data_IF_531550494295
#
_entry.id   IF_531550494295
#
_cell.length_a   1.000
_cell.length_b   1.000
_cell.length_c   1.000
_cell.angle_alpha   90.00
_cell.angle_beta   90.00
_cell.angle_gamma   90.00
#
_symmetry.space_group_name_H-M   'P 1'
#
loop_
_entity.id
_entity.type
_entity.pdbx_description
1 polymer ?
#
# COMPACT_ATOMS: atom_id res chain seq x y z
N UNK A 1 2.91 10.45 -21.99
CA UNK A 1 4.07 10.09 -22.39
C UNK A 1 4.00 8.99 -21.03
N UNK A 2 4.85 7.59 -21.40
CA UNK A 2 4.75 6.65 -19.97
C UNK A 2 5.53 7.33 -19.13
N UNK A 3 5.03 6.84 -18.03
CA UNK A 3 5.66 6.74 -16.64
C UNK A 3 6.98 6.56 -16.91
N UNK A 4 8.24 7.29 -16.52
CA UNK A 4 9.53 6.90 -16.34
C UNK A 4 9.78 6.35 -14.66
N UNK A 5 10.63 5.34 -15.08
CA UNK A 5 11.55 4.75 -13.94
C UNK A 5 11.85 5.69 -12.96
N UNK A 6 12.63 6.81 -13.65
CA UNK A 6 12.91 7.71 -12.42
C UNK A 6 13.06 9.15 -13.06
N UNK A 7 12.68 9.90 -12.85
CA UNK A 7 13.04 11.64 -12.55
C UNK A 7 13.96 12.04 -12.07
N UNK A 8 15.06 12.66 -13.03
CA UNK A 8 16.40 13.15 -12.47
C UNK A 8 15.53 14.96 -12.27
N UNK A 9 15.40 15.61 -11.53
CA UNK A 9 15.51 17.10 -11.31
C UNK A 9 16.54 17.49 -10.75
N UNK A 10 17.35 18.31 -11.60
CA UNK A 10 18.74 20.01 -11.41
C UNK A 10 18.19 21.09 -10.99
N UNK A 11 17.95 21.06 -9.61
CA UNK A 11 17.71 22.73 -9.84
C UNK A 11 18.20 23.15 -8.07
N UNK A 12 18.03 23.97 -7.23
CA UNK A 12 18.52 24.81 -6.33
C UNK A 12 16.78 25.19 -5.42
N UNK A 13 15.81 25.61 -6.77
CA UNK A 13 14.63 25.98 -6.61
C UNK A 13 14.09 24.73 -5.94
N UNK A 14 13.13 24.98 -4.11
CA UNK A 14 12.40 24.28 -3.63
C UNK A 14 10.91 24.16 -4.27
N UNK A 15 10.57 25.48 -5.13
CA UNK A 15 9.17 25.27 -5.54
C UNK A 15 9.33 24.20 -7.11
N UNK A 16 10.16 24.65 -7.47
CA UNK A 16 10.28 23.68 -8.56
C UNK A 16 10.44 22.06 -8.12
N UNK A 17 11.14 21.66 -7.19
CA UNK A 17 11.41 20.71 -6.83
C UNK A 17 9.84 19.51 -6.17
N UNK A 18 9.50 20.63 -5.52
CA UNK A 18 7.71 20.35 -4.85
C UNK A 18 6.58 20.29 -6.03
N UNK A 19 6.46 21.10 -6.88
CA UNK A 19 6.47 21.19 -7.94
C UNK A 19 6.14 19.92 -9.29
N UNK A 20 7.51 19.36 -9.15
CA UNK A 20 7.71 18.79 -10.37
C UNK A 20 7.19 17.33 -9.24
N UNK A 21 8.05 16.88 -8.18
CA UNK A 21 7.17 15.65 -7.21
C UNK A 21 5.75 15.94 -7.43
N UNK A 22 5.16 16.58 -7.18
CA UNK A 22 3.65 16.52 -6.74
C UNK A 22 2.95 16.59 -8.34
N UNK A 23 3.47 16.49 -9.52
CA UNK A 23 2.90 16.70 -10.67
C UNK A 23 3.71 15.74 -11.79
N UNK A 24 4.07 14.70 -10.91
CA UNK A 24 4.89 13.59 -11.54
C UNK A 24 4.80 12.47 -11.48
N UNK A 25 4.45 11.42 -12.01
CA UNK A 25 4.57 9.91 -11.69
C UNK A 25 5.77 9.08 -12.51
N UNK A 26 6.60 8.81 -11.16
CA UNK A 26 7.91 7.94 -11.42
C UNK A 26 7.86 6.85 -10.67
N UNK A 27 9.40 6.07 -10.98
CA UNK A 27 9.30 4.87 -10.42
C UNK A 27 9.84 5.61 -8.84
N UNK A 28 11.49 6.38 -8.72
CA UNK A 28 11.73 7.37 -7.75
C UNK A 28 11.71 9.25 -8.66
N UNK A 29 12.39 9.79 -7.85
CA UNK A 29 12.72 11.10 -8.47
C UNK A 29 13.84 11.33 -7.40
N UNK A 30 14.48 12.05 -7.78
CA UNK A 30 16.13 12.30 -7.69
C UNK A 30 16.50 13.24 -7.46
N UNK A 31 16.52 14.41 -6.86
CA UNK A 31 17.45 15.88 -6.78
C UNK A 31 19.12 15.97 -6.74
N UNK A 32 19.34 16.88 -8.13
CA UNK A 32 20.91 16.90 -8.11
C UNK A 32 22.08 15.48 -7.67
N UNK A 33 21.13 14.64 -8.29
CA UNK A 33 22.16 13.79 -7.97
C UNK A 33 21.72 12.27 -9.47
N UNK A 34 22.44 11.40 -9.77
CA UNK A 34 22.27 10.45 -10.81
C UNK A 34 22.46 9.25 -10.14
N UNK A 35 22.15 8.43 -10.39
CA UNK A 35 22.02 6.68 -9.59
C UNK A 35 22.24 6.47 -7.88
N UNK A 36 23.08 7.34 -7.25
CA UNK A 36 23.10 6.87 -6.27
C UNK A 36 22.13 6.58 -5.63
N UNK A 37 21.09 6.86 -5.59
CA UNK A 37 19.99 6.27 -4.88
C UNK A 37 19.50 4.73 -5.32
N UNK A 38 20.43 4.09 -5.94
CA UNK A 38 20.68 2.81 -5.99
C UNK A 38 21.20 2.24 -5.48
N UNK A 39 22.60 2.61 -4.47
CA UNK A 39 23.05 2.17 -3.98
C UNK A 39 23.13 2.16 -2.82
N UNK A 40 22.19 2.77 -2.34
CA UNK A 40 20.91 2.46 -0.98
C UNK A 40 19.72 1.63 -0.86
N UNK A 41 20.47 0.07 -0.25
CA UNK A 41 19.01 -0.49 0.02
C UNK A 41 17.95 -0.16 1.02
N UNK A 42 18.20 0.89 1.61
CA UNK A 42 17.07 1.17 1.79
C UNK A 42 15.47 1.33 1.45
N UNK A 43 16.17 2.22 0.21
CA UNK A 43 15.58 2.64 -1.00
C UNK A 43 14.83 1.79 -2.11
N UNK A 44 13.33 1.87 -1.70
CA UNK A 44 12.31 1.02 -2.75
C UNK A 44 12.79 1.30 -3.87
N UNK A 45 12.95 0.05 -4.97
CA UNK A 45 13.89 0.32 -6.09
C UNK A 45 12.70 -0.11 -6.95
N UNK A 46 11.69 0.09 -7.82
CA UNK A 46 10.94 -0.20 -8.77
C UNK A 46 10.24 0.81 -10.00
N UNK A 47 9.81 0.54 -11.07
CA UNK A 47 9.02 1.40 -12.48
C UNK A 47 7.14 1.66 -11.96
N UNK A 48 6.63 2.48 -12.51
CA UNK A 48 5.32 2.88 -12.49
C UNK A 48 4.56 2.55 -13.62
N UNK A 49 3.70 1.53 -13.90
CA UNK A 49 2.74 0.79 -15.24
C UNK A 49 3.87 0.71 -15.90
N UNK A 50 4.19 1.44 -17.40
CA UNK A 50 5.12 0.51 -18.08
C UNK A 50 6.35 0.66 -18.13
N UNK A 51 6.93 1.09 -17.02
CA UNK A 51 8.07 1.12 -16.31
C UNK A 51 8.76 0.05 -15.09
N UNK A 52 7.50 -0.26 -14.89
CA UNK A 52 8.11 -1.62 -14.31
C UNK A 52 6.42 -2.17 -13.07
N UNK A 53 6.84 -3.23 -12.25
CA UNK A 53 5.60 -3.76 -11.56
C UNK A 53 6.10 -4.00 -10.43
N UNK A 54 6.23 -3.79 -9.25
CA UNK A 54 6.62 -3.90 -7.51
C UNK A 54 7.46 -2.88 -7.09
N UNK A 55 8.05 -3.19 -6.47
CA UNK A 55 9.36 -2.60 -5.96
C UNK A 55 10.29 -3.46 -4.63
N UNK A 56 11.59 -3.88 -5.11
CA UNK A 56 12.57 -4.60 -4.23
C UNK A 56 13.36 -3.16 -3.67
N UNK A 57 14.08 -4.34 -2.73
CA UNK A 57 14.86 -3.56 -1.80
C UNK A 57 14.49 -3.15 -0.18
N UNK A 58 15.50 -3.58 0.63
CA UNK A 58 15.16 -3.50 1.99
C UNK A 58 13.36 -4.37 2.56
N UNK A 59 12.83 -3.15 3.06
CA UNK A 59 11.24 -3.53 3.53
C UNK A 59 10.55 -4.19 2.07
N UNK A 60 10.62 -3.38 1.15
CA UNK A 60 9.68 -3.96 -0.12
C UNK A 60 9.96 -4.24 -1.00
N UNK A 61 11.39 -5.41 -0.98
CA UNK A 61 11.74 -6.58 -1.20
C UNK A 61 10.92 -8.04 -0.42
N UNK A 62 11.31 -7.31 0.67
CA UNK A 62 11.08 -8.77 1.69
C UNK A 62 9.19 -8.41 1.43
N UNK A 63 8.66 -7.74 1.15
CA UNK A 63 7.08 -7.87 1.36
C UNK A 63 6.71 -8.47 -0.29
N UNK A 64 7.29 -8.36 -1.21
CA UNK A 64 7.05 -8.67 -2.44
C UNK A 64 7.50 -10.24 -2.45
N UNK A 65 8.26 -11.01 -1.69
CA UNK A 65 8.75 -12.24 -1.69
C UNK A 65 8.18 -12.94 -0.55
N UNK A 66 7.46 -12.12 0.40
CA UNK A 66 6.45 -12.68 1.38
C UNK A 66 4.63 -12.70 0.95
N UNK A 67 4.46 -13.93 1.56
CA UNK A 67 2.86 -13.94 1.26
C UNK A 67 2.02 -13.71 2.55
N UNK A 68 1.56 -12.31 2.93
CA UNK A 68 0.90 -12.42 4.03
C UNK A 68 -0.34 -12.77 4.44
N UNK A 69 -0.49 -13.79 5.32
CA UNK A 69 -1.40 -14.69 5.32
C UNK A 69 -2.54 -13.94 6.63
N UNK A 70 -3.71 -13.57 6.11
CA UNK A 70 -4.83 -13.17 7.04
C UNK A 70 -5.41 -14.39 8.16
N UNK A 71 -4.83 -14.56 9.49
CA UNK A 71 -6.14 -15.09 10.14
C UNK A 71 -6.92 -14.74 11.11
N UNK A 72 -8.27 -14.65 10.75
CA UNK A 72 -9.31 -14.93 11.48
C UNK A 72 -9.92 -15.47 12.58
N UNK A 73 -9.63 -15.52 13.57
CA UNK A 73 -10.26 -16.18 14.85
C UNK A 73 -11.74 -15.60 15.37
N UNK A 74 -12.78 -15.64 14.54
CA UNK A 74 -14.17 -15.22 15.34
C UNK A 74 -14.65 -15.85 16.39
N UNK A 75 -15.30 -15.19 17.01
CA UNK A 75 -16.04 -16.50 18.34
C UNK A 75 -17.52 -16.22 17.63
N UNK A 76 -17.73 -17.43 17.10
CA UNK A 76 -19.19 -17.73 16.14
C UNK A 76 -20.38 -16.79 16.89
N UNK A 77 -20.47 -16.89 18.10
CA UNK A 77 -21.92 -16.44 18.27
C UNK A 77 -22.01 -14.99 18.08
N UNK A 78 -21.73 -14.31 17.45
CA UNK A 78 -21.69 -12.72 17.67
C UNK A 78 -21.95 -12.68 16.43
N UNK A 79 -21.81 -13.22 15.40
CA UNK A 79 -22.21 -12.94 13.64
C UNK A 79 -23.04 -13.96 13.38
N UNK A 80 -23.67 -14.96 14.10
CA UNK A 80 -24.44 -16.84 13.28
C UNK A 80 -25.45 -15.95 12.98
N UNK A 81 -26.27 -14.55 13.99
CA UNK A 81 -27.44 -14.23 13.23
C UNK A 81 -27.69 -13.49 12.32
N UNK A 82 -26.27 -12.57 11.39
CA UNK A 82 -25.75 -11.89 10.47
C UNK A 82 -25.83 -12.68 9.04
N UNK A 83 -25.48 -13.47 9.23
CA UNK A 83 -24.27 -14.94 8.09
C UNK A 83 -25.64 -16.10 7.60
N UNK A 84 -26.55 -16.01 8.53
CA UNK A 84 -27.38 -17.00 7.79
C UNK A 84 -28.82 -16.48 7.85
N UNK A 85 -29.64 -17.00 6.39
CA UNK A 85 -31.21 -16.84 6.38
C UNK A 85 -31.40 -16.60 7.81
N UNK A 86 -32.84 -16.31 7.80
CA UNK A 86 -33.79 -15.46 6.86
C UNK A 86 -32.78 -13.90 6.72
N UNK A 87 -32.71 -13.45 5.71
CA UNK A 87 -32.49 -12.30 5.05
C UNK A 87 -33.21 -11.31 5.26
N UNK A 88 -33.06 -10.64 6.22
CA UNK A 88 -34.05 -9.23 6.82
C UNK A 88 -33.39 -7.41 5.97
N UNK A 89 -33.97 -6.73 6.22
CA UNK A 89 -33.59 -5.50 5.43
C UNK A 89 -32.86 -4.93 6.62
N UNK A 90 -32.79 -4.85 7.82
CA UNK A 90 -31.69 -4.61 9.05
C UNK A 90 -30.47 -5.20 9.17
N UNK A 91 -30.58 -6.73 8.16
CA UNK A 91 -28.97 -7.70 8.05
C UNK A 91 -28.59 -6.65 6.94
N UNK A 92 -29.11 -6.69 5.77
CA UNK A 92 -28.57 -5.63 5.07
C UNK A 92 -27.79 -4.46 5.19
N UNK A 93 -28.41 -3.74 6.05
CA UNK A 93 -27.77 -2.25 6.79
C UNK A 93 -26.77 -1.93 7.58
N UNK A 94 -27.04 -3.20 8.33
CA UNK A 94 -25.90 -4.02 9.96
C UNK A 94 -24.79 -3.95 9.72
N UNK A 95 -24.67 -5.01 8.25
CA UNK A 95 -23.43 -5.40 7.88
C UNK A 95 -22.24 -4.47 7.43
N UNK A 96 -22.54 -3.55 6.80
CA UNK A 96 -21.79 -2.54 5.86
C UNK A 96 -21.05 -1.88 7.38
N UNK A 97 -22.04 -1.26 8.04
CA UNK A 97 -21.82 -0.56 9.03
C UNK A 97 -20.65 -1.34 10.42
N UNK A 98 -20.81 -2.70 10.95
CA UNK A 98 -20.18 -3.13 11.52
C UNK A 98 -18.90 -3.66 10.80
N UNK A 99 -18.64 -3.75 9.26
CA UNK A 99 -17.71 -4.06 8.81
C UNK A 99 -16.40 -3.05 8.73
N UNK A 100 -16.96 -1.56 8.49
CA UNK A 100 -17.09 -0.27 9.03
C UNK A 100 -15.84 0.14 10.21
N UNK A 101 -16.87 -0.22 11.46
CA UNK A 101 -16.04 -0.07 12.26
C UNK A 101 -15.12 -0.72 13.27
N UNK A 102 -15.36 -2.08 12.89
CA UNK A 102 -13.96 -2.98 12.96
C UNK A 102 -13.29 -2.57 12.52
N UNK A 103 -12.30 -1.56 11.58
CA UNK A 103 -11.47 -1.53 10.48
C UNK A 103 -10.76 -0.44 11.36
N UNK A 104 -11.10 0.36 12.32
CA UNK A 104 -10.77 1.39 12.86
C UNK A 104 -9.83 1.81 14.11
N UNK A 105 -9.88 0.02 15.03
CA UNK A 105 -9.92 -0.17 16.10
C UNK A 105 -8.23 -1.27 16.34
N UNK A 106 -7.71 -1.72 14.93
CA UNK A 106 -6.49 -2.63 15.23
C UNK A 106 -6.10 -3.15 16.53
N UNK A 107 -6.88 -3.78 17.48
CA UNK A 107 -7.10 -4.68 18.70
C UNK A 107 -7.61 -6.28 18.34
N UNK A 108 -7.93 -6.68 17.46
CA UNK A 108 -7.79 -7.94 17.49
C UNK A 108 -7.92 -8.68 15.53
N UNK A 109 -6.53 -7.85 15.60
CA UNK A 109 -6.05 -8.32 14.24
C UNK A 109 -5.22 -8.69 14.39
N UNK A 110 -4.33 -10.25 14.57
CA UNK A 110 -2.59 -10.65 14.33
C UNK A 110 -2.69 -11.12 13.07
N UNK A 111 -1.27 -10.10 12.13
CA UNK A 111 -0.82 -10.50 11.16
C UNK A 111 0.55 -11.18 12.09
N UNK A 112 0.39 -12.56 10.88
CA UNK A 112 1.38 -13.56 11.05
C UNK A 112 2.04 -13.25 9.30
N UNK A 113 3.42 -13.31 9.54
CA UNK A 113 4.51 -13.25 8.91
C UNK A 113 4.96 -14.57 8.64
N UNK A 114 4.64 -15.64 7.40
CA UNK A 114 5.58 -16.83 7.36
C UNK A 114 6.22 -16.79 6.24
#
# INVERSE_FOLDING_TARGET
QPKPLTVYCFTEDEQVKEKLLKQTSSGAFVVNEIGMHLANPEFPFGGVGKSGYGRYHGKSGFDVCSNPKSVADLKILEMANMRFPPDTNEKAVRFPLNAASSYGDGKNGKLMIS
#
